data_IF_527707598501
#
_entry.id   IF_527707598501
#
_cell.length_a   1.000
_cell.length_b   1.000
_cell.length_c   1.000
_cell.angle_alpha   90.00
_cell.angle_beta   90.00
_cell.angle_gamma   90.00
#
_symmetry.space_group_name_H-M   'P 1'
#
loop_
_entity.id
_entity.type
_entity.pdbx_description
1 polymer ?
#
# COMPACT_ATOMS: atom_id res chain seq x y z
N UNK A 1 -5.23 20.79 3.88
CA UNK A 1 -5.90 19.63 2.85
C UNK A 1 -7.24 19.20 3.19
N UNK A 2 -8.32 19.58 2.30
CA UNK A 2 -9.49 19.25 2.60
C UNK A 2 -9.61 17.58 1.96
N UNK A 3 -10.23 16.64 2.68
CA UNK A 3 -10.39 15.27 1.87
C UNK A 3 -11.17 15.33 0.47
N UNK A 4 -11.69 15.94 -0.14
CA UNK A 4 -12.16 16.32 -1.24
C UNK A 4 -11.38 16.43 -2.39
N UNK A 5 -10.24 16.97 -1.74
CA UNK A 5 -8.93 17.47 -2.72
C UNK A 5 -7.99 15.92 -3.43
N UNK A 6 -8.08 14.69 -2.52
CA UNK A 6 -7.41 13.89 -2.82
C UNK A 6 -8.97 12.56 -3.21
N UNK A 7 -9.93 12.69 -2.74
CA UNK A 7 -11.06 11.85 -2.64
C UNK A 7 -12.08 12.78 -3.21
N UNK A 8 -12.70 13.13 -4.11
CA UNK A 8 -13.46 13.24 -5.02
C UNK A 8 -14.82 12.94 -4.44
N UNK A 9 -15.77 13.54 -3.92
CA UNK A 9 -16.87 12.85 -3.31
C UNK A 9 -17.83 11.49 -4.06
N UNK A 10 -18.02 12.13 -5.50
CA UNK A 10 -18.25 11.45 -6.78
C UNK A 10 -17.57 9.82 -7.36
N UNK A 11 -16.54 9.97 -7.22
CA UNK A 11 -15.29 9.49 -7.74
C UNK A 11 -14.70 8.01 -6.40
N UNK A 12 -15.49 8.77 -5.09
CA UNK A 12 -15.47 7.87 -3.75
C UNK A 12 -16.00 7.00 -3.84
N UNK A 13 -17.38 7.50 -3.83
CA UNK A 13 -18.84 6.86 -3.46
C UNK A 13 -18.82 5.52 -4.87
N UNK A 14 -18.53 6.31 -6.04
CA UNK A 14 -18.53 4.70 -7.00
C UNK A 14 -17.30 4.09 -6.47
N UNK A 15 -16.28 4.19 -6.00
CA UNK A 15 -15.34 3.30 -5.43
C UNK A 15 -15.92 2.32 -4.58
N UNK A 16 -16.49 2.94 -3.54
CA UNK A 16 -16.94 2.30 -2.66
C UNK A 16 -18.39 0.93 -3.32
N UNK A 17 -18.84 1.50 -4.16
CA UNK A 17 -19.95 0.57 -5.17
C UNK A 17 -18.87 -0.53 -5.40
N UNK A 18 -18.05 0.15 -5.81
CA UNK A 18 -17.35 -1.37 -6.71
C UNK A 18 -16.29 -1.80 -5.43
N UNK A 19 -15.94 -1.64 -4.77
CA UNK A 19 -15.41 -2.31 -3.64
C UNK A 19 -16.60 -3.31 -3.09
N UNK A 20 -17.75 -2.66 -3.18
CA UNK A 20 -18.82 -4.02 -2.23
C UNK A 20 -18.55 -4.94 -3.37
N UNK A 21 -18.90 -4.78 -4.39
CA UNK A 21 -19.74 -5.58 -5.37
C UNK A 21 -17.91 -6.76 -5.60
N UNK A 22 -16.54 -6.15 -5.70
CA UNK A 22 -15.38 -7.00 -5.44
C UNK A 22 -15.50 -7.61 -4.21
N UNK A 23 -15.46 -7.35 -3.09
CA UNK A 23 -15.83 -8.26 -1.96
C UNK A 23 -16.67 -9.52 -2.19
N UNK A 24 -17.83 -8.90 -2.70
CA UNK A 24 -19.18 -10.31 -2.96
C UNK A 24 -18.18 -10.96 -4.02
N UNK A 25 -17.62 -10.56 -4.95
CA UNK A 25 -16.90 -11.48 -5.87
C UNK A 25 -15.90 -12.36 -5.07
N UNK A 26 -14.72 -11.50 -4.66
CA UNK A 26 -13.74 -12.18 -4.55
C UNK A 26 -13.49 -13.03 -2.71
N UNK A 27 -14.91 -12.51 -2.26
CA UNK A 27 -14.71 -12.88 -0.98
C UNK A 27 -15.74 -13.63 -0.06
N UNK A 28 -16.89 -13.84 -1.47
CA UNK A 28 -18.30 -14.76 -0.46
C UNK A 28 -18.31 -15.30 0.30
N UNK A 29 -17.30 -16.63 -0.29
CA UNK A 29 -16.65 -17.52 0.19
C UNK A 29 -15.62 -17.46 1.76
N UNK A 30 -15.93 -17.21 2.81
CA UNK A 30 -14.86 -17.16 3.68
C UNK A 30 -14.58 -18.49 4.36
N UNK A 31 -15.26 -19.68 4.25
CA UNK A 31 -15.00 -21.14 4.51
C UNK A 31 -13.35 -21.43 4.23
N UNK A 32 -12.83 -20.84 3.47
CA UNK A 32 -11.32 -20.77 2.98
C UNK A 32 -10.24 -20.03 3.81
N UNK A 33 -11.08 -18.86 4.78
CA UNK A 33 -10.26 -18.18 5.29
C UNK A 33 -9.64 -18.45 6.61
N UNK A 34 -8.44 -18.15 6.82
CA UNK A 34 -7.25 -18.48 7.53
C UNK A 34 -7.36 -17.96 8.87
N UNK A 35 -6.71 -18.27 10.07
CA UNK A 35 -6.93 -17.34 11.34
C UNK A 35 -5.24 -17.40 11.32
N UNK A 36 -5.43 -15.62 11.74
CA UNK A 36 -4.30 -15.32 11.60
C UNK A 36 -3.40 -14.95 13.36
N UNK A 37 -2.01 -15.08 13.02
CA UNK A 37 -1.80 -14.45 14.17
C UNK A 37 -1.43 -12.58 14.02
N UNK A 38 -1.17 -12.12 15.14
CA UNK A 38 -0.73 -10.90 15.56
C UNK A 38 0.46 -10.47 14.36
N UNK A 39 0.71 -9.61 13.34
CA UNK A 39 1.36 -9.46 12.29
C UNK A 39 2.67 -8.29 13.06
N UNK A 40 2.22 -8.21 13.92
CA UNK A 40 3.27 -7.11 14.61
C UNK A 40 4.01 -7.75 15.29
N UNK A 41 3.54 -8.79 16.46
CA UNK A 41 4.30 -9.52 17.81
C UNK A 41 3.76 -10.72 17.44
N UNK A 42 3.14 -11.74 16.71
CA UNK A 42 3.15 -12.65 16.61
C UNK A 42 2.21 -13.60 17.48
N UNK A 43 1.66 -12.89 18.69
CA UNK A 43 1.08 -13.83 19.68
C UNK A 43 -0.63 -14.02 19.26
N UNK A 44 -1.01 -14.78 19.51
CA UNK A 44 -2.66 -15.22 19.22
C UNK A 44 -3.17 -15.06 20.29
N UNK A 45 -2.67 -14.34 21.20
CA UNK A 45 -4.25 -13.75 22.50
C UNK A 45 -4.66 -12.63 21.93
N UNK A 46 -5.73 -12.27 21.56
CA UNK A 46 -6.68 -11.26 21.47
C UNK A 46 -8.08 -11.45 21.50
N UNK A 47 -8.64 -10.35 21.28
CA UNK A 47 -9.94 -9.68 21.87
C UNK A 47 -10.43 -9.24 20.60
N UNK A 48 -11.98 -10.06 20.28
CA UNK A 48 -12.69 -8.90 19.58
C UNK A 48 -12.70 -7.62 19.46
N UNK A 49 -12.55 -6.72 18.12
CA UNK A 49 -12.49 -5.77 17.42
C UNK A 49 -13.51 -5.13 16.94
N UNK A 50 -13.76 -5.66 15.63
CA UNK A 50 -14.99 -5.00 14.81
C UNK A 50 -14.93 -5.76 13.49
N UNK A 51 -16.27 -5.32 13.33
CA UNK A 51 -16.64 -6.46 11.46
C UNK A 51 -17.16 -5.35 10.86
N UNK A 52 -16.14 -5.56 9.85
CA UNK A 52 -16.35 -4.24 8.53
C UNK A 52 -15.93 -5.18 6.96
N UNK A 53 -17.04 -4.64 6.69
CA UNK A 53 -17.36 -5.71 5.11
C UNK A 53 -17.54 -6.70 5.64
N UNK A 54 -18.07 -7.45 6.11
CA UNK A 54 -18.25 -8.90 6.06
C UNK A 54 -16.81 -9.70 6.82
N UNK A 55 -15.68 -9.00 7.05
CA UNK A 55 -14.56 -9.02 8.07
C UNK A 55 -14.26 -8.82 9.21
N UNK A 56 -13.97 -10.05 9.98
CA UNK A 56 -13.99 -9.98 11.39
C UNK A 56 -12.69 -9.42 11.58
N UNK A 57 -12.18 -8.49 12.45
CA UNK A 57 -11.18 -7.62 13.02
C UNK A 57 -10.79 -8.34 14.35
N UNK A 58 -9.47 -8.41 14.96
CA UNK A 58 -9.19 -8.85 16.24
C UNK A 58 -8.03 -7.56 16.59
N UNK A 59 -8.53 -7.03 17.73
CA UNK A 59 -7.08 -6.35 18.61
C UNK A 59 -6.55 -7.37 19.56
N UNK A 60 -5.23 -7.34 19.32
CA UNK A 60 -3.70 -7.94 20.35
C UNK A 60 -4.12 -7.39 21.59
N UNK A 61 -4.08 -8.43 22.00
CA UNK A 61 -4.06 -8.37 23.70
C UNK A 61 -2.65 -7.98 24.54
N UNK A 62 -1.11 -8.18 23.49
CA UNK A 62 0.38 -7.66 23.94
C UNK A 62 0.49 -6.27 23.04
N UNK A 63 0.04 -6.27 21.88
CA UNK A 63 0.69 -5.35 21.32
C UNK A 63 -0.43 -4.43 20.83
N UNK A 64 -1.70 -4.40 21.21
CA UNK A 64 -3.02 -3.34 20.65
C UNK A 64 -2.91 -3.31 19.23
N UNK A 65 -2.46 -4.14 18.53
CA UNK A 65 -2.42 -4.00 16.69
C UNK A 65 -3.57 -4.59 16.62
N UNK A 66 -4.70 -3.85 15.55
CA UNK A 66 -5.76 -4.53 14.60
C UNK A 66 -5.36 -4.99 13.78
N UNK A 67 -6.08 -6.29 13.48
CA UNK A 67 -5.88 -7.23 12.31
C UNK A 67 -6.88 -8.03 11.74
N UNK A 68 -7.02 -8.32 10.72
CA UNK A 68 -8.13 -9.07 10.32
C UNK A 68 -7.67 -10.24 10.79
N UNK A 69 -8.45 -11.80 11.79
CA UNK A 69 -8.83 -12.85 11.48
C UNK A 69 -10.06 -13.10 11.77
N UNK A 70 -10.13 -14.50 11.11
CA UNK A 70 -9.80 -14.93 9.57
C UNK A 70 -9.49 -14.46 8.84
N UNK A 71 -8.56 -14.27 7.93
CA UNK A 71 -8.13 -13.84 7.03
C UNK A 71 -8.34 -14.38 5.25
N UNK A 72 -8.27 -14.09 4.00
CA UNK A 72 -8.49 -14.64 3.04
C UNK A 72 -7.25 -15.25 2.60
N UNK A 73 -6.76 -16.29 2.03
CA UNK A 73 -6.14 -16.85 1.80
C UNK A 73 -5.09 -15.92 0.51
N UNK A 74 -3.53 -16.16 0.17
CA UNK A 74 -2.89 -15.61 -0.32
C UNK A 74 -3.18 -15.60 -1.63
N UNK A 75 -3.67 -16.95 -2.30
CA UNK A 75 -4.39 -16.68 -3.39
C UNK A 75 -5.38 -15.67 -4.01
N UNK A 76 -5.92 -15.88 -3.10
CA UNK A 76 -7.28 -14.91 -3.06
C UNK A 76 -7.45 -13.17 -2.97
N UNK A 77 -6.12 -13.13 -2.42
CA UNK A 77 -5.56 -11.59 -2.09
C UNK A 77 -5.30 -11.23 -3.70
N UNK A 78 -4.57 -12.21 -4.12
CA UNK A 78 -4.01 -11.68 -5.20
C UNK A 78 -4.65 -12.14 -6.71
N UNK A 79 -5.61 -12.71 -6.76
CA UNK A 79 -6.58 -12.23 -7.63
C UNK A 79 -7.39 -11.24 -7.34
N UNK A 80 -7.64 -10.83 -6.30
CA UNK A 80 -8.03 -9.79 -5.97
C UNK A 80 -7.58 -8.54 -6.47
N UNK A 81 -6.56 -8.33 -6.15
CA UNK A 81 -5.20 -6.98 -6.59
C UNK A 81 -5.14 -7.41 -8.12
N UNK A 82 -5.00 -7.75 -8.44
CA UNK A 82 -4.96 -8.31 -10.07
C UNK A 82 -6.12 -7.79 -10.57
N UNK A 83 -7.78 -8.16 -10.52
CA UNK A 83 -8.90 -8.21 -11.40
C UNK A 83 -9.90 -7.31 -10.47
N UNK A 84 -9.18 -6.90 -9.52
CA UNK A 84 -11.03 -5.92 -8.60
C UNK A 84 -10.64 -4.60 -9.86
N UNK A 85 -12.04 -4.01 -10.00
CA UNK A 85 -12.36 -3.19 -10.62
C UNK A 85 -12.43 -1.96 -9.69
N UNK A 86 -12.50 -2.28 -8.63
CA UNK A 86 -12.28 -0.95 -7.25
C UNK A 86 -10.09 -0.81 -8.06
N UNK A 87 -9.75 -1.20 -7.17
CA UNK A 87 -8.27 -0.84 -7.46
C UNK A 87 -8.18 -0.63 -9.18
N UNK A 88 -9.04 -1.18 -10.01
CA UNK A 88 -8.27 -0.07 -11.78
C UNK A 88 -8.80 0.99 -11.23
N UNK A 89 -10.60 0.79 -11.09
CA UNK A 89 -10.51 2.43 -11.12
C UNK A 89 -10.38 2.98 -10.39
N UNK A 90 -9.57 3.34 -8.94
CA UNK A 90 -9.27 3.80 -7.98
C UNK A 90 -7.65 4.19 -8.89
N UNK A 91 -7.24 3.56 -9.34
CA UNK A 91 -5.49 3.86 -10.26
C UNK A 91 -5.94 4.69 -11.29
N UNK A 92 -6.76 4.18 -12.11
CA UNK A 92 -7.05 5.32 -13.55
C UNK A 92 -8.12 6.21 -13.20
N UNK A 93 -8.66 6.32 -12.37
CA UNK A 93 -9.88 7.67 -12.44
C UNK A 93 -9.40 8.69 -11.01
N UNK A 94 -9.32 8.23 -9.73
CA UNK A 94 -9.06 8.88 -8.87
C UNK A 94 -7.44 9.24 -7.95
N UNK A 95 -6.87 8.33 -8.69
CA UNK A 95 -5.30 8.72 -8.74
C UNK A 95 -4.64 9.52 -9.93
N UNK A 96 -5.34 9.48 -10.90
CA UNK A 96 -4.90 10.52 -12.57
C UNK A 96 -5.60 11.69 -12.14
N UNK A 97 -6.82 11.61 -11.87
CA UNK A 97 -7.18 13.49 -11.07
C UNK A 97 -7.16 14.13 -9.68
N UNK A 98 -6.09 13.07 -8.66
CA UNK A 98 -6.39 13.69 -7.98
C UNK A 98 -4.39 13.96 -7.93
N UNK A 99 -3.92 13.59 -8.79
CA UNK A 99 -2.34 13.53 -9.14
C UNK A 99 -1.78 14.49 -8.15
N UNK A 100 -2.03 15.63 -8.93
CA UNK A 100 -1.25 16.78 -7.97
C UNK A 100 -1.57 17.60 -6.81
N UNK A 101 -3.28 17.22 -6.11
CA UNK A 101 -3.51 17.24 -4.97
C UNK A 101 -2.61 16.17 -4.09
N UNK A 102 -2.26 15.17 -4.27
CA UNK A 102 -1.33 14.72 -3.96
C UNK A 102 -0.14 14.25 -3.47
N UNK A 103 0.08 15.01 -5.08
CA UNK A 103 1.96 15.38 -4.85
C UNK A 103 2.29 16.46 -3.53
N UNK A 104 1.89 17.57 -3.93
CA UNK A 104 1.73 18.94 -2.86
C UNK A 104 1.57 17.58 -1.25
N UNK A 105 0.06 17.54 -1.35
CA UNK A 105 -0.11 16.97 0.17
C UNK A 105 0.44 15.97 0.80
N UNK A 106 0.42 14.52 0.25
CA UNK A 106 1.32 13.59 0.55
C UNK A 106 2.84 13.41 0.58
N UNK A 107 3.14 13.25 -0.92
CA UNK A 107 4.62 12.95 -1.59
C UNK A 107 5.68 13.50 -1.43
N UNK A 108 5.11 14.95 -1.49
CA UNK A 108 5.92 15.89 -1.06
C UNK A 108 6.49 15.88 0.49
N UNK A 109 5.66 16.12 1.20
CA UNK A 109 5.73 16.06 2.58
C UNK A 109 6.38 14.61 3.34
N UNK A 110 6.25 13.49 2.83
CA UNK A 110 6.47 12.22 2.75
C UNK A 110 7.85 11.81 2.90
N UNK A 111 8.48 12.42 1.11
CA UNK A 111 9.81 12.49 0.67
C UNK A 111 10.92 13.07 1.82
N UNK A 112 10.18 14.62 2.06
CA UNK A 112 11.06 15.41 3.17
C UNK A 112 11.21 15.37 4.30
N UNK A 113 9.95 14.32 4.90
CA UNK A 113 10.51 13.60 6.37
C UNK A 113 10.89 11.91 6.05
N UNK A 114 10.88 11.59 4.86
CA UNK A 114 12.45 10.67 5.08
C UNK A 114 13.66 10.90 4.88
N UNK A 115 13.55 11.99 4.38
CA UNK A 115 15.01 12.37 3.75
C UNK A 115 15.49 13.09 5.31
N UNK A 116 14.63 13.86 5.88
CA UNK A 116 14.90 14.38 7.37
C UNK A 116 15.68 12.61 8.36
N UNK A 117 14.62 12.36 8.45
CA UNK A 117 15.02 10.69 9.54
C UNK A 117 15.70 10.30 8.85
N UNK A 118 16.58 10.24 7.81
CA UNK A 118 17.65 9.36 7.38
C UNK A 118 18.87 10.26 7.56
N UNK A 119 18.84 11.43 7.07
CA UNK A 119 19.77 12.42 7.62
C UNK A 119 20.49 12.98 8.99
N UNK A 120 19.66 12.52 9.84
CA UNK A 120 19.59 12.49 11.47
C UNK A 120 20.56 11.41 11.98
N UNK A 121 21.07 10.33 11.27
CA UNK A 121 21.69 9.28 10.94
C UNK A 121 22.67 9.60 11.24
N UNK A 122 23.76 9.34 12.19
CA UNK A 122 25.48 10.23 11.81
C UNK A 122 26.17 9.43 10.78
N UNK A 123 25.74 8.94 10.03
CA UNK A 123 26.82 8.20 8.63
C UNK A 123 26.72 8.68 7.96
N UNK A 124 27.01 9.87 7.39
CA UNK A 124 27.11 10.26 6.61
C UNK A 124 27.93 10.56 4.97
N UNK A 125 28.66 9.16 5.40
CA UNK A 125 29.77 8.82 3.74
C UNK A 125 28.80 8.13 2.91
N UNK A 126 27.69 7.45 2.92
CA UNK A 126 27.38 6.63 1.74
C UNK A 126 26.01 6.92 1.57
N UNK A 127 25.81 7.88 0.48
CA UNK A 127 23.96 7.92 0.22
C UNK A 127 23.13 6.87 0.56
N UNK A 128 21.98 7.14 1.11
CA UNK A 128 21.25 5.65 1.15
C UNK A 128 20.66 5.56 0.71
N UNK A 129 20.16 3.97 0.11
CA UNK A 129 19.50 3.43 -0.71
C UNK A 129 17.80 3.39 -0.13
N UNK A 130 16.72 4.56 -0.99
CA UNK A 130 15.56 3.99 -0.76
C UNK A 130 14.69 3.37 -1.21
N UNK A 131 14.03 2.09 -0.67
CA UNK A 131 12.95 1.53 -1.27
C UNK A 131 11.60 1.71 -1.03
N UNK A 132 10.87 1.78 -1.74
CA UNK A 132 9.86 1.92 -1.97
C UNK A 132 8.57 0.64 -1.78
N UNK A 133 7.81 0.28 -0.94
CA UNK A 133 7.02 -1.10 -1.32
C UNK A 133 5.80 -0.51 -1.25
N UNK A 134 5.08 -1.35 -2.44
CA UNK A 134 3.67 -0.94 -2.73
C UNK A 134 4.24 0.65 -3.72
N UNK A 135 5.32 0.82 -4.78
CA UNK A 135 5.66 1.96 -5.51
C UNK A 135 4.14 2.90 -6.26
N UNK A 136 3.08 1.49 -6.83
CA UNK A 136 1.88 2.32 -7.66
C UNK A 136 1.68 2.81 -8.55
N UNK A 137 2.05 4.40 -8.47
CA UNK A 137 2.30 5.27 -9.79
C UNK A 137 3.87 6.01 -9.58
N UNK A 138 4.28 5.56 -8.78
CA UNK A 138 6.06 5.98 -8.57
C UNK A 138 5.84 7.52 -8.22
N UNK A 139 4.81 7.93 -7.34
CA UNK A 139 4.88 8.99 -6.92
C UNK A 139 5.67 9.94 -6.32
N UNK A 140 5.84 8.43 -4.93
CA UNK A 140 6.91 9.09 -3.88
C UNK A 140 7.97 9.10 -4.53
N UNK A 141 8.25 7.88 -5.54
CA UNK A 141 9.85 7.66 -6.15
C UNK A 141 10.37 8.97 -6.89
N UNK A 142 9.41 9.45 -7.45
CA UNK A 142 10.11 10.30 -8.01
C UNK A 142 9.95 12.09 -7.12
N UNK A 143 9.28 11.85 -6.04
CA UNK A 143 9.64 13.26 -5.17
C UNK A 143 10.87 13.06 -4.05
N UNK A 144 11.30 11.84 -3.62
CA UNK A 144 12.44 11.30 -3.31
C UNK A 144 14.05 11.44 -4.65
N UNK A 145 13.45 10.91 -5.72
CA UNK A 145 14.76 11.84 -6.06
C UNK A 145 15.02 12.93 -6.78
N UNK A 146 13.93 14.02 -7.04
CA UNK A 146 13.57 15.53 -6.67
C UNK A 146 14.83 15.99 -5.60
N UNK A 147 14.70 15.25 -4.35
CA UNK A 147 15.53 15.49 -3.21
C UNK A 147 16.91 15.64 -3.50
N UNK A 148 17.28 14.71 -4.61
CA UNK A 148 19.01 14.59 -4.60
C UNK A 148 19.50 13.88 -3.90
N UNK A 149 19.48 13.30 -2.15
CA UNK A 149 19.97 13.01 -1.66
C UNK A 149 20.16 11.46 -1.52
N UNK A 150 19.58 10.53 -2.42
CA UNK A 150 19.31 9.04 -2.07
C UNK A 150 20.49 9.09 -3.29
N UNK A 151 20.75 7.59 -3.23
CA UNK A 151 21.87 6.92 -4.08
C UNK A 151 21.05 5.85 -5.36
N UNK A 152 20.63 5.01 -4.40
CA UNK A 152 19.28 4.06 -4.87
C UNK A 152 18.14 4.46 -5.26
N UNK A 153 17.23 4.42 -5.23
CA UNK A 153 15.66 4.61 -5.22
C UNK A 153 15.25 3.36 -6.24
N UNK A 154 14.76 2.61 -5.13
CA UNK A 154 14.22 1.23 -5.94
C UNK A 154 12.58 1.00 -5.38
N UNK A 155 11.63 0.70 -6.47
CA UNK A 155 10.56 0.11 -6.22
C UNK A 155 10.44 -1.07 -5.84
N UNK A 156 9.43 -1.48 -5.01
CA UNK A 156 9.07 -2.86 -5.03
C UNK A 156 7.40 -3.06 -5.53
N UNK A 157 6.60 -3.89 -6.72
CA UNK A 157 5.50 -3.49 -7.03
C UNK A 157 4.93 -4.83 -7.86
N UNK A 158 3.75 -5.62 -7.05
CA UNK A 158 3.19 -6.37 -7.51
C UNK A 158 2.87 -6.28 -8.49
N UNK A 159 1.89 -5.90 -9.04
CA UNK A 159 1.33 -5.16 -9.84
C UNK A 159 2.21 -4.79 -11.26
N UNK A 160 1.85 -6.19 -12.01
CA UNK A 160 2.89 -5.68 -13.71
C UNK A 160 2.21 -4.22 -14.08
N UNK A 161 1.59 -3.75 -14.36
CA UNK A 161 1.09 -2.22 -15.27
C UNK A 161 1.74 -1.20 -14.43
N UNK A 162 1.74 -1.14 -13.18
CA UNK A 162 2.15 -0.56 -12.12
C UNK A 162 3.82 -0.53 -12.21
N UNK A 163 4.33 -1.76 -11.90
CA UNK A 163 5.81 -2.01 -12.26
C UNK A 163 6.01 -1.31 -13.52
N UNK A 164 5.37 -1.88 -14.86
CA UNK A 164 5.76 -1.13 -16.06
C UNK A 164 5.69 0.32 -16.01
N UNK A 165 4.88 0.88 -15.45
CA UNK A 165 4.80 2.49 -15.17
C UNK A 165 5.75 3.01 -14.66
N UNK A 166 6.81 2.57 -13.65
CA UNK A 166 7.62 2.54 -12.15
C UNK A 166 8.92 2.69 -13.22
N UNK A 167 9.08 1.69 -13.69
CA UNK A 167 10.35 1.61 -14.85
C UNK A 167 10.27 2.67 -16.30
N UNK A 168 9.04 2.99 -16.62
CA UNK A 168 9.17 4.01 -17.73
C UNK A 168 9.29 4.94 -17.37
N UNK A 169 9.27 6.15 -15.90
CA UNK A 169 9.87 6.54 -15.55
C UNK A 169 11.18 6.59 -14.72
N UNK A 170 11.48 5.37 -15.19
CA UNK A 170 12.95 5.63 -14.65
C UNK A 170 13.41 4.74 -13.42
N UNK A 171 12.83 3.92 -12.77
CA UNK A 171 13.24 3.38 -11.88
C UNK A 171 13.50 1.67 -11.81
N UNK A 172 14.50 1.56 -11.31
CA UNK A 172 15.08 0.14 -10.78
C UNK A 172 13.55 -0.24 -10.18
N UNK A 173 12.50 -1.84 -10.46
CA UNK A 173 11.61 -2.23 -9.83
C UNK A 173 11.80 -3.82 -9.43
N UNK A 174 11.65 -4.02 -8.41
CA UNK A 174 11.44 -5.74 -8.36
C UNK A 174 9.78 -5.72 -8.18
N UNK A 175 9.66 -6.37 -9.49
CA UNK A 175 8.12 -6.65 -9.80
C UNK A 175 8.03 -8.27 -8.81
N UNK A 176 7.40 -7.97 -7.07
CA UNK A 176 7.23 -9.00 -6.60
C UNK A 176 6.24 -8.71 -5.18
N UNK A 177 5.75 -9.30 -4.27
CA UNK A 177 5.08 -9.44 -3.69
C UNK A 177 5.97 -9.23 -2.21
N UNK A 178 5.93 -8.22 -1.24
CA UNK A 178 7.17 -7.66 0.23
C UNK A 178 7.53 -9.27 0.48
N UNK A 179 6.68 -9.91 0.89
CA UNK A 179 6.82 -11.56 1.31
C UNK A 179 8.21 -11.92 0.57
N UNK A 180 7.67 -11.74 -0.50
CA UNK A 180 9.00 -12.53 -1.36
C UNK A 180 10.13 -12.11 -1.71
N UNK A 181 10.35 -10.72 -1.17
CA UNK A 181 11.83 -9.96 -1.08
C UNK A 181 12.78 -11.14 0.28
N UNK A 182 14.01 -11.14 -0.29
CA UNK A 182 14.98 -12.19 0.23
C UNK A 182 16.35 -11.54 0.73
N UNK A 183 16.09 -11.20 2.32
CA UNK A 183 17.25 -10.60 2.59
C UNK A 183 18.49 -11.09 2.16
N UNK A 184 19.37 -10.63 1.49
CA UNK A 184 20.79 -10.96 1.05
C UNK A 184 21.34 -10.61 1.91
#
# INVERSE_FOLDING_TARGET
>A
MKETDIRPQDLFNRFLELSRSDIDTFFSNNASFEPARCPACNTQDAQDGMVKYGFQYLVCSKCRSLYCSPRPQRAQLEDFYQQSEAVEFWANQVYVKTADARRRTMFVPRAQLTLDITMDRKDARVSPVLVDIGSGHAMFLEEARRLGSFGDIIGVEPNNEFAALCRKRGFPVINKCAEDLQPE
#
